data_IF_619346915462
#
_entry.id   IF_619346915462
#
_cell.length_a   1.000
_cell.length_b   1.000
_cell.length_c   1.000
_cell.angle_alpha   90.00
_cell.angle_beta   90.00
_cell.angle_gamma   90.00
#
_symmetry.space_group_name_H-M   'P 1'
#
loop_
_entity.id
_entity.type
_entity.pdbx_description
1 polymer ?
#
# COMPACT_ATOMS: atom_id res chain seq x y z
N UNK A 1 13.55 -16.65 -47.13
CA UNK A 1 14.38 -16.36 -46.26
C UNK A 1 12.92 -15.57 -45.18
N UNK A 2 11.78 -15.16 -45.82
CA UNK A 2 10.58 -14.23 -45.20
C UNK A 2 9.90 -15.44 -43.85
N UNK A 3 9.67 -17.15 -44.44
CA UNK A 3 8.97 -17.74 -43.73
C UNK A 3 9.29 -18.08 -42.42
N UNK A 4 10.44 -17.87 -41.85
CA UNK A 4 11.31 -18.15 -40.95
C UNK A 4 11.39 -16.69 -39.86
N UNK A 5 11.35 -15.49 -40.81
CA UNK A 5 11.54 -14.75 -39.88
C UNK A 5 9.52 -14.39 -39.07
N UNK A 6 8.58 -14.64 -39.83
CA UNK A 6 7.35 -14.66 -39.72
C UNK A 6 7.00 -15.44 -38.74
N UNK A 7 7.58 -16.70 -38.58
CA UNK A 7 7.60 -18.00 -37.49
C UNK A 7 7.94 -17.50 -36.39
N UNK A 8 9.76 -16.69 -36.34
CA UNK A 8 9.60 -15.94 -34.48
C UNK A 8 8.54 -14.70 -34.25
N UNK A 9 8.25 -14.11 -35.17
CA UNK A 9 7.52 -13.21 -34.69
C UNK A 9 6.09 -13.73 -34.16
N UNK A 10 5.45 -14.69 -34.51
CA UNK A 10 4.51 -14.84 -34.45
C UNK A 10 4.87 -15.84 -32.59
N UNK A 11 6.34 -16.47 -32.48
CA UNK A 11 6.40 -17.55 -31.10
C UNK A 11 7.20 -16.13 -29.85
N UNK A 12 7.29 -14.48 -30.48
CA UNK A 12 7.57 -13.98 -29.66
C UNK A 12 6.37 -13.37 -29.21
N UNK A 13 5.21 -12.97 -29.69
CA UNK A 13 3.98 -12.33 -29.75
C UNK A 13 2.94 -13.24 -28.65
N UNK A 14 2.80 -14.76 -28.90
CA UNK A 14 2.75 -15.88 -27.94
C UNK A 14 3.02 -15.53 -26.39
N UNK A 15 4.43 -15.41 -26.75
CA UNK A 15 4.81 -15.56 -25.44
C UNK A 15 4.74 -13.92 -24.38
N UNK A 16 4.78 -13.28 -25.05
CA UNK A 16 3.94 -11.76 -24.82
C UNK A 16 2.57 -11.90 -24.03
N UNK A 17 2.13 -12.39 -25.03
CA UNK A 17 0.19 -12.91 -24.73
C UNK A 17 0.75 -13.75 -23.17
N UNK A 18 1.26 -14.50 -23.24
CA UNK A 18 1.10 -15.16 -22.41
C UNK A 18 1.78 -15.01 -21.14
N UNK A 19 2.78 -14.52 -21.06
CA UNK A 19 3.62 -13.55 -19.83
C UNK A 19 2.33 -12.31 -19.32
N UNK A 20 1.44 -12.05 -20.49
CA UNK A 20 0.23 -10.86 -19.93
C UNK A 20 -0.52 -11.45 -19.23
N UNK A 21 -0.69 -13.03 -19.44
CA UNK A 21 -1.97 -13.68 -19.01
C UNK A 21 -1.68 -13.92 -17.20
N UNK A 22 -0.34 -14.70 -17.14
CA UNK A 22 0.21 -15.25 -16.21
C UNK A 22 0.28 -14.20 -14.89
N UNK A 23 0.69 -12.43 -15.54
CA UNK A 23 0.98 -11.22 -15.02
C UNK A 23 -0.48 -11.25 -14.43
N UNK A 24 -1.52 -10.68 -15.27
CA UNK A 24 -3.16 -11.00 -15.14
C UNK A 24 -3.43 -12.19 -13.59
N UNK A 25 -2.68 -12.91 -13.80
CA UNK A 25 -3.48 -14.38 -13.06
C UNK A 25 -2.97 -13.64 -12.02
N UNK A 26 -1.34 -13.46 -11.65
CA UNK A 26 -1.32 -13.12 -10.46
C UNK A 26 -1.80 -11.94 -9.59
N UNK A 27 -1.85 -11.01 -10.07
CA UNK A 27 -2.60 -9.93 -10.00
C UNK A 27 -3.82 -9.95 -9.06
N UNK A 28 -4.78 -10.73 -9.97
CA UNK A 28 -5.80 -11.72 -9.52
C UNK A 28 -5.82 -11.97 -8.71
N UNK A 29 -5.04 -13.08 -8.05
CA UNK A 29 -4.53 -13.94 -6.97
C UNK A 29 -4.01 -13.08 -5.66
N UNK A 30 -3.35 -12.04 -5.77
CA UNK A 30 -2.83 -11.33 -4.77
C UNK A 30 -4.70 -10.35 -4.65
N UNK A 31 -5.15 -9.67 -5.23
CA UNK A 31 -6.35 -9.08 -5.00
C UNK A 31 -7.21 -10.23 -4.04
N UNK A 32 -7.43 -11.07 -4.62
CA UNK A 32 -8.32 -12.33 -3.91
C UNK A 32 -7.58 -12.59 -2.56
N UNK A 33 -6.46 -13.20 -2.16
CA UNK A 33 -6.11 -13.63 -0.82
C UNK A 33 -6.17 -11.92 -0.34
N UNK A 34 -6.04 -11.07 -0.56
CA UNK A 34 -5.99 -9.26 0.37
C UNK A 34 -7.19 -9.07 0.84
N UNK A 35 -8.96 -9.69 -0.29
CA UNK A 35 -9.62 -9.54 0.08
C UNK A 35 -10.23 -10.56 1.17
N UNK A 36 -9.97 -12.02 1.05
CA UNK A 36 -9.57 -12.77 1.98
C UNK A 36 -9.09 -12.69 3.86
N UNK A 37 -7.97 -11.78 3.56
CA UNK A 37 -7.62 -11.30 5.13
C UNK A 37 -8.46 -10.10 5.60
N UNK A 38 -8.57 -9.65 4.40
CA UNK A 38 -9.95 -8.79 5.04
C UNK A 38 -10.89 -9.23 5.43
N UNK A 39 -11.64 -10.15 4.67
CA UNK A 39 -13.04 -10.24 5.18
C UNK A 39 -12.29 -11.58 6.82
N UNK A 40 -11.43 -11.81 7.22
CA UNK A 40 -11.01 -12.62 8.05
C UNK A 40 -10.81 -11.98 9.16
N UNK A 41 -10.21 -10.40 9.12
CA UNK A 41 -10.18 -9.55 9.80
C UNK A 41 -11.72 -9.04 10.17
N UNK A 42 -12.33 -8.29 9.44
CA UNK A 42 -13.65 -8.03 9.74
C UNK A 42 -14.63 -9.19 10.58
N UNK A 43 -14.30 -10.58 10.62
CA UNK A 43 -15.13 -11.87 11.79
C UNK A 43 -14.84 -11.67 12.47
N UNK A 44 -13.00 -11.69 12.68
CA UNK A 44 -12.27 -11.32 13.90
C UNK A 44 -13.04 -10.47 14.98
N UNK A 45 -12.98 -9.38 14.26
CA UNK A 45 -13.64 -7.31 15.03
C UNK A 45 -14.86 -7.83 15.31
N UNK A 46 -15.88 -8.23 14.62
CA UNK A 46 -17.25 -8.94 14.95
C UNK A 46 -17.78 -9.78 15.91
N UNK A 47 -16.33 -10.62 15.97
CA UNK A 47 -16.59 -11.64 17.37
C UNK A 47 -15.85 -11.01 18.63
N UNK A 48 -14.83 -9.85 18.48
CA UNK A 48 -14.50 -9.61 19.59
C UNK A 48 -14.94 -8.59 20.19
N UNK A 49 -15.70 -7.55 19.20
CA UNK A 49 -17.03 -6.79 19.63
C UNK A 49 -18.48 -7.45 20.52
N UNK A 50 -18.43 -9.04 20.09
CA UNK A 50 -19.81 -9.90 20.62
C UNK A 50 -19.06 -10.05 21.77
N UNK A 51 -18.15 -10.28 22.19
CA UNK A 51 -17.07 -10.86 23.53
C UNK A 51 -17.58 -9.37 24.42
N UNK A 52 -16.90 -8.28 24.08
CA UNK A 52 -17.13 -7.09 24.46
C UNK A 52 -18.35 -6.64 25.41
N UNK A 53 -19.63 -6.84 24.01
CA UNK A 53 -21.26 -6.75 24.85
C UNK A 53 -21.57 -7.57 25.38
N UNK A 54 -21.20 -8.88 25.47
CA UNK A 54 -21.20 -10.35 26.37
C UNK A 54 -20.89 -9.57 27.67
N UNK A 55 -19.71 -8.77 27.31
CA UNK A 55 -19.04 -8.79 29.02
C UNK A 55 -19.71 -7.51 30.04
N UNK A 56 -20.07 -6.47 28.65
CA UNK A 56 -21.22 -5.25 29.17
C UNK A 56 -21.95 -5.95 29.99
N UNK A 57 -22.95 -6.66 29.22
CA UNK A 57 -24.34 -7.43 29.46
C UNK A 57 -24.07 -8.09 31.62
N UNK A 58 -22.62 -8.97 31.39
CA UNK A 58 -22.93 -9.59 32.41
C UNK A 58 -22.96 -8.73 33.37
N UNK A 59 -22.41 -7.82 33.14
CA UNK A 59 -21.54 -6.60 34.52
C UNK A 59 -22.73 -5.81 34.97
N UNK A 60 -23.96 -5.56 33.53
CA UNK A 60 -25.14 -4.91 33.70
C UNK A 60 -25.72 -5.69 34.98
N UNK A 61 -26.22 -7.16 34.01
CA UNK A 61 -26.46 -8.39 34.64
C UNK A 61 -26.85 -8.31 36.88
N UNK A 62 -25.29 -8.03 36.78
CA UNK A 62 -24.58 -8.04 38.33
C UNK A 62 -24.89 -6.62 38.80
N UNK A 63 -25.33 -5.45 38.20
CA UNK A 63 -25.63 -4.36 38.60
C UNK A 63 -24.79 -3.28 39.04
N UNK A 64 -23.06 -3.84 38.05
CA UNK A 64 -21.47 -3.21 38.44
C UNK A 64 -21.56 -1.95 38.23
N UNK A 65 -22.37 -0.67 37.50
CA UNK A 65 -22.38 -0.01 36.75
C UNK A 65 -21.18 0.89 36.59
N UNK A 66 -20.00 0.85 37.62
CA UNK A 66 -19.10 1.58 38.13
C UNK A 66 -17.85 0.61 37.33
N UNK A 67 -17.91 -0.84 37.34
CA UNK A 67 -16.99 -1.77 36.44
C UNK A 67 -17.63 -1.52 35.00
N UNK A 68 -19.07 -1.36 34.29
CA UNK A 68 -19.07 -1.06 32.98
C UNK A 68 -18.70 0.23 32.60
N UNK A 69 -18.78 1.09 33.34
CA UNK A 69 -17.99 2.84 33.11
C UNK A 69 -16.29 2.58 32.83
N UNK A 70 -16.01 2.10 33.67
CA UNK A 70 -14.42 1.36 33.74
C UNK A 70 -13.71 0.68 32.60
N UNK A 71 -14.53 -0.48 32.19
CA UNK A 71 -14.77 -1.78 31.11
C UNK A 71 -15.17 -0.54 29.59
N UNK A 72 -15.83 0.14 29.46
CA UNK A 72 -16.19 0.92 28.47
C UNK A 72 -14.56 2.06 28.25
N UNK A 73 -14.70 2.65 29.45
CA UNK A 73 -13.10 3.79 29.12
C UNK A 73 -12.07 2.91 28.66
N UNK A 74 -12.05 1.49 29.58
CA UNK A 74 -10.17 0.72 29.50
C UNK A 74 -10.85 0.19 27.10
N UNK A 75 -12.11 -0.02 27.02
CA UNK A 75 -12.19 -0.07 25.61
C UNK A 75 -12.05 1.19 24.56
N UNK A 76 -12.67 2.41 25.02
CA UNK A 76 -12.13 3.59 24.41
C UNK A 76 -11.11 4.30 24.30
N UNK A 77 -10.03 3.57 25.41
CA UNK A 77 -8.42 4.11 25.02
C UNK A 77 -7.95 2.69 25.07
N UNK A 78 -8.54 1.60 24.63
CA UNK A 78 -7.11 0.45 24.18
C UNK A 78 -7.06 0.71 22.77
N UNK A 79 -5.21 0.66 22.75
CA UNK A 79 -4.60 0.83 21.27
C UNK A 79 -5.55 0.22 20.29
N UNK A 80 -6.68 -0.95 20.78
CA UNK A 80 -6.91 -1.64 19.22
C UNK A 80 -8.05 -0.65 18.29
N UNK A 81 -8.72 0.01 19.29
CA UNK A 81 -9.87 1.56 18.90
C UNK A 81 -9.45 1.94 18.60
N UNK A 82 -8.34 3.20 18.51
CA UNK A 82 -7.81 3.63 18.08
C UNK A 82 -6.59 3.33 17.00
N UNK A 83 -6.11 2.28 16.20
CA UNK A 83 -5.97 1.76 15.37
C UNK A 83 -7.10 1.64 14.16
N UNK A 84 -7.84 1.49 14.75
CA UNK A 84 -8.87 1.86 13.80
C UNK A 84 -9.29 2.98 13.22
N UNK A 85 -8.69 3.89 13.66
CA UNK A 85 -8.83 5.26 13.13
C UNK A 85 -8.68 4.91 11.45
N UNK A 86 -9.94 5.81 10.95
CA UNK A 86 -9.77 5.63 9.46
C UNK A 86 -9.04 6.67 8.37
N UNK A 87 -8.09 6.16 8.07
CA UNK A 87 -6.75 6.85 7.58
C UNK A 87 -7.42 7.72 6.50
N UNK A 88 -8.39 7.29 5.25
CA UNK A 88 -8.63 8.10 4.48
C UNK A 88 -9.92 7.68 4.21
N UNK A 89 -10.83 8.43 3.12
CA UNK A 89 -12.42 7.96 2.67
C UNK A 89 -12.24 7.37 1.85
N UNK A 90 -11.73 6.36 1.15
CA UNK A 90 -11.96 5.14 0.11
C UNK A 90 -11.47 4.28 1.17
N UNK A 91 -12.07 3.13 0.61
CA UNK A 91 -12.18 1.81 1.96
C UNK A 91 -11.48 1.25 1.48
N UNK A 92 -10.70 1.26 -0.14
CA UNK A 92 -9.31 0.22 -0.19
C UNK A 92 -8.25 0.86 0.27
N UNK A 93 -8.49 1.82 -0.07
CA UNK A 93 -7.09 2.35 0.06
C UNK A 93 -6.48 2.45 1.91
N UNK A 94 -8.00 2.91 2.58
CA UNK A 94 -7.93 2.56 3.72
C UNK A 94 -7.65 0.86 4.32
N UNK A 95 -8.06 0.18 3.95
CA UNK A 95 -7.65 -0.72 4.20
C UNK A 95 -6.18 -1.17 4.12
N UNK A 96 -5.55 -0.89 2.35
CA UNK A 96 -4.34 -0.77 2.26
C UNK A 96 -3.47 -0.42 3.34
N UNK A 97 -3.45 0.89 3.59
CA UNK A 97 -2.87 2.01 4.66
C UNK A 97 -2.91 1.43 6.04
N UNK A 98 -4.10 0.64 6.37
CA UNK A 98 -4.14 0.12 7.90
C UNK A 98 -2.90 -1.10 7.74
N UNK A 99 -3.12 -2.04 6.98
CA UNK A 99 -1.95 -3.04 6.96
C UNK A 99 -0.94 -2.84 7.12
N UNK A 100 -0.32 -1.68 6.73
CA UNK A 100 1.03 -1.28 6.18
C UNK A 100 1.55 -0.14 7.55
N UNK A 101 0.67 0.60 8.04
CA UNK A 101 0.83 1.15 9.30
C UNK A 101 0.84 -0.45 10.75
N UNK A 102 0.30 -1.18 10.37
CA UNK A 102 0.21 -2.46 11.51
C UNK A 102 1.92 -2.95 11.26
N UNK A 103 2.06 -2.89 10.07
CA UNK A 103 3.73 -4.16 9.44
C UNK A 103 4.51 -2.96 10.03
N UNK A 104 4.34 -1.15 9.82
CA UNK A 104 5.19 -0.64 10.44
C UNK A 104 5.80 -0.48 11.90
N UNK A 105 4.79 -0.81 12.49
CA UNK A 105 4.56 -0.92 14.08
C UNK A 105 5.14 -2.18 14.69
N UNK A 106 4.88 -3.19 14.04
CA UNK A 106 5.82 -4.42 14.55
C UNK A 106 7.27 -4.03 14.07
N UNK A 107 7.92 -3.49 13.43
CA UNK A 107 8.91 -3.11 12.59
C UNK A 107 9.69 -1.75 13.58
N UNK A 108 8.75 -0.94 13.75
CA UNK A 108 9.12 -0.32 14.69
C UNK A 108 9.80 1.20 13.97
N UNK A 109 9.13 1.26 12.79
CA UNK A 109 8.84 2.01 11.84
C UNK A 109 7.91 3.07 12.09
N UNK A 110 8.05 4.32 12.05
CA UNK A 110 7.10 5.84 12.02
C UNK A 110 6.16 5.89 10.70
N UNK A 111 4.84 5.65 10.61
CA UNK A 111 4.06 5.84 9.60
C UNK A 111 3.25 6.57 9.63
N UNK A 112 3.18 7.57 8.59
CA UNK A 112 2.12 8.80 8.69
C UNK A 112 1.46 9.20 6.85
N UNK A 113 0.47 9.10 6.96
CA UNK A 113 -0.17 9.17 5.68
C UNK A 113 -1.51 10.06 6.18
N UNK A 114 -1.35 11.47 5.07
CA UNK A 114 -1.82 12.17 5.06
C UNK A 114 -2.83 12.18 3.24
N UNK A 115 -4.26 11.98 3.63
CA UNK A 115 -4.85 11.55 2.14
C UNK A 115 -6.02 12.39 2.16
N UNK A 116 -5.88 13.46 1.27
CA UNK A 116 -6.81 14.48 0.99
C UNK A 116 -8.43 13.80 0.34
N UNK A 117 -9.56 14.06 0.97
CA UNK A 117 -10.40 13.28 0.35
C UNK A 117 -10.88 13.50 -0.70
N UNK A 118 -11.46 12.39 -1.52
CA UNK A 118 -12.37 12.71 -2.87
C UNK A 118 -10.89 12.69 -4.08
N UNK A 119 -9.72 12.51 -3.61
CA UNK A 119 -8.61 12.62 -4.49
C UNK A 119 -8.27 11.41 -5.14
N UNK A 120 -8.67 10.35 -5.35
CA UNK A 120 -8.14 8.81 -5.70
C UNK A 120 -9.77 8.35 -6.26
N UNK A 121 -10.60 9.03 -6.88
CA UNK A 121 -11.71 8.44 -6.61
C UNK A 121 -11.97 7.87 -8.28
N UNK A 122 -10.90 8.28 -8.69
CA UNK A 122 -11.09 8.24 -10.53
C UNK A 122 -9.94 6.84 -10.81
N UNK A 123 -9.36 6.53 -9.33
CA UNK A 123 -8.77 5.00 -9.94
C UNK A 123 -9.24 4.20 -9.51
N UNK A 124 -9.23 2.86 -10.81
CA UNK A 124 -9.67 1.59 -10.36
C UNK A 124 -9.67 0.76 -9.12
N UNK A 125 -9.73 0.04 -8.70
CA UNK A 125 -9.62 -0.94 -7.18
C UNK A 125 -7.99 -1.08 -7.68
N UNK A 126 -8.30 -2.25 -8.89
CA UNK A 126 -6.72 -2.91 -8.74
C UNK A 126 -5.76 -1.72 -9.07
N UNK A 127 -5.85 -0.69 -9.84
CA UNK A 127 -4.69 0.38 -10.54
C UNK A 127 -4.07 0.82 -8.99
N UNK A 128 -5.26 1.17 -8.07
CA UNK A 128 -4.61 1.60 -6.18
C UNK A 128 -4.18 0.37 -5.58
N UNK A 129 -4.75 -0.67 -5.70
CA UNK A 129 -4.17 -1.94 -4.81
C UNK A 129 -2.49 -1.72 -6.05
N UNK A 130 -1.95 -2.18 -7.18
CA UNK A 130 -0.96 -2.29 -7.66
C UNK A 130 -0.09 -1.11 -7.31
N UNK A 131 -0.61 -0.09 -7.08
CA UNK A 131 0.29 1.33 -6.96
C UNK A 131 0.70 1.02 -6.19
N UNK A 132 -0.04 1.34 -4.88
CA UNK A 132 0.00 1.77 -3.20
C UNK A 132 1.28 0.59 -2.32
N UNK A 133 0.37 -0.93 -2.62
CA UNK A 133 1.37 -1.82 -2.07
C UNK A 133 2.72 -1.75 -2.68
N UNK A 134 2.77 -1.55 -3.66
CA UNK A 134 4.25 -1.72 -4.41
C UNK A 134 5.33 -0.48 -4.04
N UNK A 135 4.25 0.64 -3.77
CA UNK A 135 5.24 1.77 -3.38
C UNK A 135 5.45 1.66 -1.83
N UNK A 136 4.88 1.47 -0.96
CA UNK A 136 4.44 1.19 0.38
C UNK A 136 5.72 -0.19 0.70
N UNK A 137 5.48 -1.64 -0.07
CA UNK A 137 6.22 -2.85 0.04
C UNK A 137 8.03 -1.83 -0.01
N UNK A 138 8.09 -1.15 -1.34
CA UNK A 138 9.55 -1.09 -1.31
C UNK A 138 9.63 0.29 0.00
N UNK A 139 8.80 0.86 0.16
CA UNK A 139 9.44 1.99 1.04
C UNK A 139 9.55 1.05 2.68
N UNK A 140 8.46 0.44 3.18
CA UNK A 140 8.88 -0.53 4.21
C UNK A 140 10.44 -1.62 4.39
N UNK A 141 10.41 -2.16 3.04
CA UNK A 141 11.81 -2.72 2.87
C UNK A 141 13.20 -1.82 2.86
N UNK A 142 13.04 -0.47 2.48
CA UNK A 142 14.39 0.49 2.42
C UNK A 142 14.25 0.99 4.40
N UNK A 143 13.23 0.96 4.79
CA UNK A 143 13.01 1.37 5.84
C UNK A 143 13.68 0.35 7.09
N UNK A 144 13.16 -0.75 6.78
CA UNK A 144 13.58 -1.61 7.59
C UNK A 144 15.00 -1.75 8.26
N UNK A 145 15.16 -2.09 9.62
CA UNK A 145 16.13 -2.11 10.30
C UNK A 145 17.28 -0.48 10.08
N UNK A 146 16.55 0.44 9.97
CA UNK A 146 17.24 1.58 10.49
C UNK A 146 16.68 2.27 11.52
N UNK A 147 17.16 2.30 12.87
CA UNK A 147 16.95 2.71 13.94
C UNK A 147 15.86 4.19 13.41
N UNK A 148 14.86 4.50 14.38
CA UNK A 148 14.34 6.31 14.17
C UNK A 148 13.77 6.25 12.71
N UNK A 149 13.45 4.92 11.85
CA UNK A 149 13.01 4.92 10.64
C UNK A 149 11.63 5.78 10.44
N UNK A 150 10.94 6.33 9.27
CA UNK A 150 10.07 6.78 8.63
C UNK A 150 9.52 6.42 7.69
N UNK A 151 8.03 6.64 7.25
CA UNK A 151 7.21 6.03 6.00
C UNK A 151 6.47 7.51 6.52
N UNK A 152 6.51 8.98 5.45
CA UNK A 152 5.30 9.45 4.93
C UNK A 152 4.58 9.47 3.99
N UNK A 153 3.11 9.60 3.70
CA UNK A 153 2.48 9.48 2.40
C UNK A 153 1.93 10.42 2.43
N UNK A 154 1.76 11.46 1.72
CA UNK A 154 0.84 12.39 1.17
C UNK A 154 0.19 12.47 0.06
N UNK A 155 -1.33 12.59 -0.29
CA UNK A 155 -1.85 12.70 -1.77
C UNK A 155 -3.16 13.81 -1.52
N UNK A 156 -2.72 14.68 -2.41
CA UNK A 156 -3.86 15.68 -2.71
C UNK A 156 -3.40 16.02 -4.13
N UNK A 157 -4.98 16.67 -4.30
CA UNK A 157 -5.08 17.68 -5.37
C UNK A 157 -4.30 18.94 -5.33
N UNK A 158 -3.77 19.02 -7.03
CA UNK A 158 -2.86 20.67 -7.38
C UNK A 158 -4.11 21.35 -7.69
N UNK A 159 -5.13 22.38 -7.24
CA UNK A 159 -5.90 22.83 -7.51
C UNK A 159 -5.09 24.34 -8.61
N UNK A 160 -5.47 25.35 -9.62
CA UNK A 160 -6.93 24.79 -10.33
C UNK A 160 -6.39 23.28 -11.48
N UNK A 161 -5.33 22.73 -11.12
CA UNK A 161 -4.98 22.07 -12.25
C UNK A 161 -5.72 20.47 -12.12
N UNK A 162 -6.11 19.50 -13.01
CA UNK A 162 -6.86 18.33 -12.78
C UNK A 162 -5.74 17.26 -12.73
N UNK A 163 -4.92 17.00 -11.92
CA UNK A 163 -3.58 16.38 -11.01
C UNK A 163 -4.08 16.47 -9.89
N UNK A 164 -3.92 15.14 -9.76
CA UNK A 164 -3.23 14.10 -8.28
C UNK A 164 -1.61 13.86 -7.65
N UNK A 165 -1.22 14.95 -7.08
CA UNK A 165 -0.14 14.45 -6.40
C UNK A 165 0.24 13.31 -5.23
N UNK A 166 0.77 12.40 -5.80
CA UNK A 166 1.27 11.62 -4.41
C UNK A 166 3.11 12.01 -4.02
N UNK A 167 3.19 11.71 -2.84
CA UNK A 167 4.47 12.11 -2.42
C UNK A 167 4.52 11.10 -1.20
N UNK A 168 5.70 10.23 -2.14
CA UNK A 168 6.19 9.25 -0.37
C UNK A 168 7.27 9.29 -0.29
N UNK A 169 8.15 9.57 0.85
CA UNK A 169 8.88 9.80 1.69
C UNK A 169 9.15 8.98 2.34
N UNK A 170 10.54 8.18 2.39
CA UNK A 170 11.08 7.17 3.51
C UNK A 170 12.38 7.25 4.02
N UNK A 171 12.69 6.98 4.86
CA UNK A 171 14.25 6.27 5.62
C UNK A 171 14.75 5.46 4.57
N UNK A 172 16.30 5.77 4.02
CA UNK A 172 17.06 4.58 3.35
C UNK A 172 18.47 5.00 3.38
N UNK A 173 18.87 3.53 3.88
CA UNK A 173 19.97 3.91 4.52
C UNK A 173 21.35 4.48 3.17
N UNK A 174 21.11 3.94 2.45
CA UNK A 174 22.09 3.82 0.77
C UNK A 174 21.69 4.20 -0.03
N UNK A 175 22.00 5.21 -0.80
CA UNK A 175 21.59 5.27 -2.49
C UNK A 175 21.26 3.94 -3.18
N UNK A 176 19.70 4.01 -3.87
CA UNK A 176 19.77 2.18 -4.35
C UNK A 176 20.17 2.15 -5.70
N UNK A 177 20.88 1.47 -6.51
CA UNK A 177 21.55 1.22 -7.49
C UNK A 177 20.22 1.61 -8.43
N UNK A 178 20.36 2.59 -9.91
CA UNK A 178 19.74 2.70 -10.57
C UNK A 178 19.59 2.53 -11.86
N UNK A 179 18.69 2.30 -12.76
CA UNK A 179 18.98 1.83 -14.40
C UNK A 179 19.41 3.56 -15.03
N UNK A 180 19.74 3.33 -15.70
CA UNK A 180 20.08 4.78 -16.82
C UNK A 180 18.55 5.56 -16.92
N UNK A 181 17.55 5.49 -16.62
CA UNK A 181 16.64 5.94 -16.56
C UNK A 181 16.24 7.10 -14.99
N UNK A 182 16.96 6.66 -14.11
CA UNK A 182 17.12 6.95 -12.96
C UNK A 182 16.07 6.36 -11.72
N UNK A 183 16.07 4.80 -12.47
CA UNK A 183 14.48 4.06 -11.39
C UNK A 183 15.36 3.07 -10.79
N UNK A 184 15.43 2.72 -9.60
CA UNK A 184 15.89 2.05 -8.87
C UNK A 184 16.06 0.42 -9.56
N UNK A 185 16.74 -0.63 -9.12
CA UNK A 185 16.61 -1.51 -9.38
C UNK A 185 16.83 -2.72 -8.00
N UNK A 186 16.27 -3.60 -8.30
CA UNK A 186 16.53 -4.47 -7.16
C UNK A 186 17.50 -5.37 -7.33
N UNK A 187 18.12 -5.23 -5.90
CA UNK A 187 19.31 -5.65 -5.47
C UNK A 187 19.03 -7.68 -4.89
N UNK A 188 17.82 -8.33 -4.97
CA UNK A 188 17.61 -9.45 -4.90
C UNK A 188 18.01 -10.51 -5.31
N UNK A 189 18.70 -11.55 -5.44
CA UNK A 189 19.10 -12.92 -5.97
C UNK A 189 18.22 -13.12 -7.13
N UNK A 190 16.63 -13.13 -6.63
CA UNK A 190 16.07 -13.83 -7.23
C UNK A 190 15.09 -13.06 -8.18
N UNK A 191 15.38 -13.04 -9.06
CA UNK A 191 15.56 -11.96 -10.70
C UNK A 191 13.80 -12.41 -10.80
N UNK A 192 13.27 -13.38 -11.20
CA UNK A 192 11.89 -13.94 -11.40
C UNK A 192 10.83 -13.27 -10.57
N UNK A 193 11.19 -12.53 -9.21
CA UNK A 193 9.92 -12.33 -8.09
C UNK A 193 10.23 -10.40 -9.01
N UNK A 194 11.52 -10.24 -8.32
CA UNK A 194 11.42 -8.70 -8.09
C UNK A 194 12.26 -7.92 -9.72
N UNK A 195 11.40 -6.47 -9.41
CA UNK A 195 12.22 -5.19 -10.58
C UNK A 195 10.41 -5.35 -11.59
N UNK A 196 9.64 -6.27 -11.06
CA UNK A 196 8.14 -5.77 -11.29
C UNK A 196 6.98 -4.80 -10.62
N UNK A 197 7.50 -4.57 -9.77
CA UNK A 197 6.86 -3.49 -8.70
C UNK A 197 7.46 -2.25 -9.45
N UNK A 198 8.31 -1.88 -9.58
CA UNK A 198 8.44 -0.50 -10.18
C UNK A 198 7.91 -0.24 -11.62
N UNK A 199 8.00 -1.27 -12.51
CA UNK A 199 6.96 -1.59 -13.45
C UNK A 199 5.54 -0.78 -13.81
N UNK A 200 5.07 -2.46 -12.27
CA UNK A 200 3.44 -1.75 -12.11
C UNK A 200 3.46 -0.35 -11.45
N UNK A 201 4.06 0.33 -11.03
CA UNK A 201 3.86 1.56 -10.38
C UNK A 201 4.08 2.60 -11.74
N UNK A 202 5.15 2.18 -12.82
CA UNK A 202 4.96 3.24 -14.15
C UNK A 202 4.16 3.07 -14.82
N UNK A 203 3.72 1.31 -15.19
CA UNK A 203 2.16 1.25 -16.15
C UNK A 203 1.00 1.82 -15.25
N UNK A 204 0.64 1.77 -14.01
CA UNK A 204 -0.25 2.41 -12.98
C UNK A 204 -0.17 4.00 -13.74
N UNK A 205 0.80 4.64 -13.39
CA UNK A 205 1.17 6.06 -13.71
C UNK A 205 1.17 6.46 -15.29
N UNK A 206 1.57 5.70 -16.42
CA UNK A 206 0.84 6.34 -17.75
C UNK A 206 -0.28 5.71 -17.67
N UNK A 207 -1.19 4.92 -17.66
CA UNK A 207 -2.48 4.58 -17.31
C UNK A 207 -3.42 5.93 -17.34
N UNK A 208 -2.95 6.82 -16.02
CA UNK A 208 -3.68 7.86 -16.18
C UNK A 208 -2.76 9.31 -16.34
N UNK A 209 -2.39 9.02 -17.29
CA UNK A 209 -1.57 10.28 -17.86
C UNK A 209 -0.50 11.29 -17.26
N UNK A 210 0.04 10.22 -16.02
CA UNK A 210 1.07 11.05 -15.54
C UNK A 210 2.24 10.92 -15.30
N UNK A 211 3.25 11.53 -14.44
CA UNK A 211 4.67 11.40 -14.47
C UNK A 211 4.91 10.87 -12.98
N UNK A 212 6.32 10.75 -13.05
CA UNK A 212 7.11 9.73 -11.74
C UNK A 212 8.41 9.81 -11.99
N UNK A 213 8.63 11.21 -10.50
CA UNK A 213 10.15 10.69 -10.24
C UNK A 213 10.76 10.34 -9.14
N UNK A 214 11.83 9.78 -9.27
CA UNK A 214 12.40 9.12 -7.93
C UNK A 214 13.71 9.61 -8.09
N UNK A 215 14.02 10.19 -6.06
CA UNK A 215 15.17 10.17 -6.21
C UNK A 215 15.83 10.14 -4.96
N UNK A 216 17.14 10.12 -4.53
CA UNK A 216 17.22 10.08 -2.69
C UNK A 216 18.18 11.29 -2.70
N UNK A 217 17.58 11.75 -1.24
CA UNK A 217 18.46 12.86 -0.54
C UNK A 217 19.55 11.80 0.12
N UNK A 218 20.93 12.47 0.01
CA UNK A 218 21.95 12.37 0.90
C UNK A 218 22.34 13.10 2.01
N UNK A 219 21.12 14.52 2.20
CA UNK A 219 21.70 15.09 3.28
C UNK A 219 20.98 14.47 4.60
N UNK A 220 19.51 13.64 4.00
CA UNK A 220 18.69 13.86 4.85
C UNK A 220 18.61 12.02 4.91
N UNK A 221 19.20 11.32 4.01
CA UNK A 221 19.51 9.89 4.07
C UNK A 221 17.35 9.47 4.07
N UNK A 222 16.99 10.05 2.95
CA UNK A 222 15.69 9.91 2.25
C UNK A 222 15.81 9.17 1.19
N UNK A 223 14.60 8.30 0.62
CA UNK A 223 14.26 8.17 -0.51
C UNK A 223 12.77 8.84 -0.87
N UNK A 224 12.69 9.91 -1.90
CA UNK A 224 11.50 10.41 -2.58
C UNK A 224 11.33 9.78 -4.05
N UNK A 225 9.86 9.11 -3.64
CA UNK A 225 8.40 9.51 -4.95
C UNK A 225 7.99 10.01 -5.39
N UNK A 226 7.66 10.90 -6.23
CA UNK A 226 6.46 11.76 -6.06
C UNK A 226 5.69 11.48 -8.06
N UNK A 227 4.75 11.33 -7.84
CA UNK A 227 3.60 10.78 -8.93
C UNK A 227 2.99 12.39 -9.06
N UNK A 228 2.11 12.17 -10.07
CA UNK A 228 1.43 13.42 -10.79
C UNK A 228 -0.03 11.92 -11.47
N UNK A 229 -1.05 12.22 -10.88
CA UNK A 229 -1.67 11.52 -12.15
C UNK A 229 -3.08 12.28 -12.23
N UNK A 230 -3.73 12.37 -13.86
CA UNK A 230 -4.56 13.15 -14.35
C UNK A 230 -5.70 12.58 -14.04
N UNK A 231 -6.41 13.62 -13.46
CA UNK A 231 -8.22 13.15 -12.85
C UNK A 231 -9.06 13.00 -14.11
#
# INVERSE_FOLDING_TARGET
>A
RDYYASRGLGDVYKRQEMQLMLQKEADATEYYEMLLSQYENQKILIHDLKKHLQSIELLNAKGEREKIKAYIKSLLNGSDLQESARICDDAMLNAILSRYQHQCKEKEISFHADIRSNTLTHLRPNDMTSLFCNLLDNALEAAEYIPDSFIELTVQKKEPLPFVVLILINSCRTMPKCNPDGFPISNKPDKTRHGFGIKSIRKVVKQYQGDMQMYYDTDSATFHTIITLKQ
#
